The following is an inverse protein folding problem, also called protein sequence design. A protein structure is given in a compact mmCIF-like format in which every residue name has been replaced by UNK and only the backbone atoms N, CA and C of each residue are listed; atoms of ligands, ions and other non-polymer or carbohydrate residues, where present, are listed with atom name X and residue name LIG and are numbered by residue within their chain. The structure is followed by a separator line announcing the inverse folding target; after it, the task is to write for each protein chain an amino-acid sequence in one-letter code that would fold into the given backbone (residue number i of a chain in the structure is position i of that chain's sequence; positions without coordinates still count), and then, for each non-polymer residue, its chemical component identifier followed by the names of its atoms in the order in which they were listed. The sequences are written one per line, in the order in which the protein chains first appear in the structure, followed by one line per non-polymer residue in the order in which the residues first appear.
data_IF_869693145253
#
_entry.id   IF_869693145253
#
_cell.length_a   1.000
_cell.length_b   1.000
_cell.length_c   1.000
_cell.angle_alpha   90.00
_cell.angle_beta   90.00
_cell.angle_gamma   90.00
#
_symmetry.space_group_name_H-M   'P 1'
#
loop_
_entity.id
_entity.type
_entity.pdbx_description
1 polymer ?
#
# COMPACT_ATOMS: atom_id res chain seq x y z
N UNK A 1 -10.13 3.21 33.77
CA UNK A 1 -10.77 2.31 32.64
C UNK A 1 -12.13 2.71 32.84
N UNK A 2 -13.01 2.46 31.71
CA UNK A 2 -14.19 2.88 31.98
C UNK A 2 -15.27 1.73 32.44
N UNK A 3 -16.31 1.72 33.63
CA UNK A 3 -16.92 0.77 34.00
C UNK A 3 -17.61 -0.13 33.15
N UNK A 4 -18.18 -1.25 33.77
CA UNK A 4 -18.59 -2.87 32.66
C UNK A 4 -19.92 -1.96 31.88
N UNK A 5 -20.17 -2.64 30.90
CA UNK A 5 -21.14 -2.33 29.67
C UNK A 5 -21.42 -0.60 29.97
N UNK A 6 -20.54 0.43 30.07
CA UNK A 6 -20.95 2.14 29.76
C UNK A 6 -20.84 2.63 28.68
N UNK A 7 -20.92 1.59 27.48
CA UNK A 7 -21.78 2.02 26.26
C UNK A 7 -22.97 1.05 25.56
N UNK A 8 -23.71 1.54 25.03
CA UNK A 8 -24.44 0.68 24.18
C UNK A 8 -23.95 -0.04 22.86
N UNK A 9 -23.19 0.48 22.08
CA UNK A 9 -22.21 -0.32 20.97
C UNK A 9 -20.94 0.40 21.30
N UNK A 10 -19.98 -0.52 20.80
CA UNK A 10 -18.30 -0.42 21.09
C UNK A 10 -17.77 -0.86 19.40
N UNK A 11 -17.08 0.54 18.94
CA UNK A 11 -16.71 0.30 16.95
C UNK A 11 -15.22 0.07 16.92
N UNK A 12 -14.73 -0.62 16.69
CA UNK A 12 -12.76 -0.92 16.33
C UNK A 12 -13.21 -1.25 14.78
N UNK A 13 -12.24 -0.43 14.37
CA UNK A 13 -12.11 -0.33 13.00
C UNK A 13 -10.36 -0.19 12.92
N UNK A 14 -10.02 -1.88 12.41
CA UNK A 14 -8.58 -1.43 11.61
C UNK A 14 -7.40 -1.66 12.73
N UNK A 15 -7.86 -2.11 14.06
CA UNK A 15 -7.34 -1.98 15.50
C UNK A 15 -6.42 -3.12 15.65
N UNK A 16 -7.05 -4.10 15.88
CA UNK A 16 -6.60 -5.30 16.31
C UNK A 16 -5.58 -6.24 15.94
N UNK A 17 -5.41 -5.75 14.47
CA UNK A 17 -3.82 -5.99 13.73
C UNK A 17 -2.40 -5.29 14.19
N UNK A 18 -2.85 -4.06 14.60
CA UNK A 18 -1.58 -3.35 15.48
C UNK A 18 -1.35 -3.63 16.92
N UNK A 19 -2.17 -4.71 17.42
CA UNK A 19 -2.25 -5.51 18.55
C UNK A 19 -1.10 -6.52 18.49
N UNK A 20 -0.22 -6.91 18.84
CA UNK A 20 0.69 -7.97 19.71
C UNK A 20 -0.40 -8.96 19.63
N UNK A 21 0.22 -10.13 19.02
CA UNK A 21 -0.68 -11.42 19.37
C UNK A 21 -1.41 -11.70 21.13
N UNK A 22 -0.10 -11.55 21.85
CA UNK A 22 -0.22 -11.90 23.29
C UNK A 22 -1.77 -10.91 24.27
N UNK A 23 -1.91 -9.82 23.32
CA UNK A 23 -2.38 -8.79 23.94
C UNK A 23 -3.65 -9.11 23.76
N UNK A 24 -4.29 -9.58 22.13
CA UNK A 24 -5.54 -9.58 21.39
C UNK A 24 -6.16 -10.00 22.42
N UNK A 25 -6.37 -11.22 23.07
CA UNK A 25 -7.57 -11.70 23.39
C UNK A 25 -7.78 -10.43 25.02
N UNK A 26 -7.31 -9.66 25.73
CA UNK A 26 -7.35 -9.19 26.80
C UNK A 26 -7.91 -7.72 25.91
N UNK A 27 -7.32 -6.97 24.93
CA UNK A 27 -8.14 -6.27 24.15
C UNK A 27 -9.48 -6.82 23.62
N UNK A 28 -9.36 -8.00 23.44
CA UNK A 28 -11.02 -8.38 22.86
C UNK A 28 -11.99 -8.32 23.97
N UNK A 29 -11.20 -9.01 25.48
CA UNK A 29 -12.35 -8.74 26.35
C UNK A 29 -12.60 -7.77 27.03
N UNK A 30 -11.57 -6.45 27.01
CA UNK A 30 -11.85 -4.97 27.52
C UNK A 30 -13.19 -4.69 26.53
N UNK A 31 -12.72 -4.55 25.06
CA UNK A 31 -14.30 -4.32 24.24
C UNK A 31 -15.46 -4.91 24.61
N UNK A 32 -15.34 -6.17 24.83
CA UNK A 32 -16.69 -6.58 25.38
C UNK A 32 -17.21 -6.70 26.81
N UNK A 33 -15.84 -6.30 27.46
CA UNK A 33 -16.24 -5.60 28.94
C UNK A 33 -17.00 -4.25 28.85
N UNK A 34 -16.97 -3.52 27.85
CA UNK A 34 -17.08 -2.05 27.90
C UNK A 34 -18.53 -2.07 27.46
N UNK A 35 -18.64 -3.33 26.35
CA UNK A 35 -20.14 -3.11 25.50
C UNK A 35 -20.95 -3.63 26.19
N UNK A 36 -22.31 -3.08 25.95
CA UNK A 36 -23.27 -3.31 26.92
C UNK A 36 -24.24 -4.73 26.37
N UNK A 37 -24.02 -4.51 24.80
CA UNK A 37 -25.10 -5.36 23.58
C UNK A 37 -24.10 -5.40 21.96
N UNK A 38 -23.83 -4.42 21.62
CA UNK A 38 -23.13 -4.40 20.33
C UNK A 38 -21.96 -4.19 20.65
N UNK A 39 -20.88 -5.04 19.77
CA UNK A 39 -19.55 -4.81 19.29
C UNK A 39 -19.26 -4.80 17.79
N UNK A 40 -18.99 -3.75 17.34
CA UNK A 40 -19.05 -3.84 15.66
C UNK A 40 -17.27 -4.12 15.76
N UNK A 41 -16.68 -4.70 15.13
CA UNK A 41 -15.16 -5.27 14.59
C UNK A 41 -14.89 -5.31 13.30
N UNK A 42 -14.37 -4.29 13.33
CA UNK A 42 -13.26 -4.47 11.71
C UNK A 42 -11.90 -4.59 11.48
N UNK A 43 -11.57 -5.83 10.38
CA UNK A 43 -10.34 -5.80 10.72
C UNK A 43 -9.61 -6.52 9.54
N UNK A 44 -8.57 -6.62 9.11
CA UNK A 44 -7.33 -7.33 8.24
C UNK A 44 -7.33 -8.71 8.51
N UNK A 45 -8.54 -9.79 8.63
CA UNK A 45 -7.78 -11.33 9.13
C UNK A 45 -6.60 -12.09 8.15
N UNK A 46 -6.44 -12.98 8.57
CA UNK A 46 -5.44 -13.72 7.92
C UNK A 46 -5.80 -14.55 6.80
N UNK A 47 -5.36 -13.35 5.25
CA UNK A 47 -5.40 -13.84 4.11
C UNK A 47 -4.09 -13.56 3.29
N UNK A 48 -3.84 -14.82 2.53
CA UNK A 48 -2.53 -14.65 1.92
C UNK A 48 -2.78 -14.03 0.55
N UNK A 49 -4.13 -13.69 0.06
CA UNK A 49 -4.15 -12.14 -1.12
C UNK A 49 -4.27 -10.89 -0.28
N UNK A 50 -4.51 -11.48 0.37
CA UNK A 50 -4.78 -9.47 1.14
C UNK A 50 -3.31 -9.37 1.83
N UNK A 51 -2.42 -10.20 2.30
CA UNK A 51 -1.66 -9.75 3.18
C UNK A 51 -0.27 -9.16 1.38
N UNK A 52 -1.04 -9.85 0.50
CA UNK A 52 0.01 -9.53 -0.84
C UNK A 52 -0.53 -8.17 -1.40
N UNK A 53 -1.51 -8.38 -1.50
CA UNK A 53 -2.02 -6.66 -1.62
C UNK A 53 -1.92 -5.51 -1.24
N UNK A 54 -1.98 -5.79 0.33
CA UNK A 54 -1.18 -5.06 1.29
C UNK A 54 0.37 -4.66 1.00
N UNK A 55 1.32 -5.19 0.49
CA UNK A 55 2.54 -5.28 0.59
C UNK A 55 2.83 -4.72 -1.03
N UNK A 56 1.87 -4.73 -2.00
CA UNK A 56 1.77 -4.41 -3.17
C UNK A 56 1.45 -2.76 -3.11
N UNK A 57 0.21 -2.57 -2.19
CA UNK A 57 0.19 -1.23 -2.06
C UNK A 57 1.37 -0.44 -1.19
N UNK A 58 1.86 -0.92 -0.16
CA UNK A 58 2.94 -0.64 0.70
C UNK A 58 4.49 -0.39 -0.19
N UNK A 59 4.79 -0.92 -1.39
CA UNK A 59 6.11 -1.00 -2.11
C UNK A 59 5.37 0.35 -3.46
N UNK A 60 4.13 -0.06 -3.39
CA UNK A 60 3.60 0.88 -4.23
C UNK A 60 4.09 2.57 -4.03
N UNK A 61 3.73 3.04 -2.45
CA UNK A 61 3.72 3.81 -1.43
C UNK A 61 5.28 4.11 -1.72
N UNK A 62 5.90 3.41 -1.32
CA UNK A 62 7.19 3.48 -1.11
C UNK A 62 8.04 3.99 -2.24
N UNK A 63 7.92 3.38 -3.30
CA UNK A 63 8.13 3.79 -4.56
C UNK A 63 8.04 5.02 -5.07
N UNK A 64 6.40 5.60 -5.06
CA UNK A 64 5.93 6.28 -5.39
C UNK A 64 5.94 8.15 -4.56
N UNK A 65 5.65 7.50 -3.33
CA UNK A 65 5.80 9.03 -2.20
C UNK A 65 7.29 9.10 -1.41
N UNK A 66 7.88 8.25 -1.82
CA UNK A 66 9.43 8.23 -1.33
C UNK A 66 9.46 7.97 0.15
N UNK A 67 8.34 7.60 0.67
CA UNK A 67 8.45 6.91 2.22
C UNK A 67 7.51 5.61 2.66
N UNK A 68 8.17 5.07 4.06
CA UNK A 68 7.54 3.64 4.22
C UNK A 68 6.10 3.76 5.00
N UNK A 69 5.05 3.37 4.59
CA UNK A 69 3.65 4.23 4.96
C UNK A 69 3.37 2.97 6.70
N UNK A 70 3.56 3.74 8.03
CA UNK A 70 3.97 3.30 9.16
C UNK A 70 2.39 1.94 9.46
N UNK A 71 1.78 1.99 9.33
CA UNK A 71 0.62 1.39 9.13
C UNK A 71 0.24 -0.03 8.40
N UNK A 72 0.64 0.39 6.94
CA UNK A 72 1.10 -0.86 6.21
C UNK A 72 2.40 -1.64 6.80
N UNK A 73 3.67 -0.81 7.31
CA UNK A 73 4.72 -1.51 8.04
C UNK A 73 4.48 -2.30 8.85
N UNK A 74 3.48 -2.34 9.62
CA UNK A 74 2.95 -2.37 11.09
C UNK A 74 2.33 -4.12 10.72
N UNK A 75 1.77 -3.91 9.89
CA UNK A 75 0.56 -5.14 9.23
C UNK A 75 1.30 -6.06 8.59
N UNK A 76 2.33 -5.23 7.76
CA UNK A 76 3.48 -6.47 7.24
C UNK A 76 4.18 -7.24 8.25
N UNK A 77 4.80 -6.58 9.39
CA UNK A 77 5.67 -7.31 10.57
C UNK A 77 4.93 -8.04 11.01
N UNK A 78 4.03 -7.84 11.87
CA UNK A 78 2.81 -8.33 12.89
C UNK A 78 1.72 -9.74 11.77
N UNK A 79 2.20 -10.79 12.16
CA UNK A 79 0.46 -11.87 11.63
C UNK A 79 -0.48 -11.41 11.95
N UNK A 80 -1.22 -11.17 10.68
CA UNK A 80 -2.68 -10.85 10.73
C UNK A 80 -3.67 -11.66 12.05
N UNK A 81 -4.57 -10.65 12.56
CA UNK A 81 -5.85 -11.60 13.68
C UNK A 81 -5.93 -12.93 12.57
N UNK A 82 -6.52 -14.21 13.22
CA UNK A 82 -7.08 -14.92 12.83
C UNK A 82 -8.57 -14.95 13.02
N UNK A 83 -9.55 -14.83 12.07
CA UNK A 83 -10.67 -14.74 12.26
C UNK A 83 -11.61 -15.83 13.11
N UNK A 84 -11.34 -17.28 12.54
CA UNK A 84 -12.14 -18.55 13.61
C UNK A 84 -11.80 -17.89 15.23
N UNK A 85 -10.57 -17.98 15.36
CA UNK A 85 -9.82 -17.58 16.56
C UNK A 85 -10.67 -16.41 17.45
N UNK A 86 -10.65 -15.40 16.57
CA UNK A 86 -11.15 -14.12 17.12
C UNK A 86 -12.76 -13.92 17.19
N UNK A 87 -13.57 -14.28 16.56
CA UNK A 87 -15.03 -15.03 16.55
C UNK A 87 -15.30 -15.85 17.37
N UNK A 88 -14.52 -17.49 18.14
CA UNK A 88 -14.62 -18.15 18.95
C UNK A 88 -14.34 -17.30 20.50
N UNK A 89 -13.73 -16.24 20.39
CA UNK A 89 -13.52 -15.50 21.75
C UNK A 89 -14.19 -14.87 21.85
N UNK A 90 -14.94 -14.43 20.86
CA UNK A 90 -16.43 -13.22 20.68
C UNK A 90 -17.33 -14.27 21.54
N UNK A 91 -17.96 -15.52 20.94
CA UNK A 91 -18.72 -16.18 21.26
C UNK A 91 -18.86 -16.77 22.35
N UNK A 92 -17.24 -17.22 23.09
CA UNK A 92 -17.19 -17.31 24.48
C UNK A 92 -17.48 -16.33 25.78
N UNK A 93 -17.00 -14.87 25.20
CA UNK A 93 -17.37 -13.79 25.92
C UNK A 93 -19.22 -13.58 25.78
N UNK A 94 -19.82 -14.40 25.32
CA UNK A 94 -20.93 -14.28 24.91
C UNK A 94 -21.69 -13.09 24.09
N UNK A 95 -21.08 -13.02 22.86
CA UNK A 95 -22.31 -12.94 22.11
C UNK A 95 -22.28 -13.39 20.89
N UNK A 96 -23.07 -13.47 20.10
CA UNK A 96 -23.72 -14.10 18.59
C UNK A 96 -23.03 -13.44 17.55
N UNK A 97 -22.42 -14.02 16.86
CA UNK A 97 -21.54 -12.85 15.88
C UNK A 97 -22.17 -13.39 14.18
N UNK A 98 -21.80 -12.28 13.68
CA UNK A 98 -22.14 -12.65 11.97
C UNK A 98 -20.68 -11.79 11.56
N UNK A 99 -20.43 -12.49 10.67
CA UNK A 99 -19.03 -12.16 9.66
C UNK A 99 -19.42 -11.29 8.34
N UNK A 100 -19.19 -10.21 8.01
CA UNK A 100 -19.90 -9.88 6.84
C UNK A 100 -18.03 -9.14 6.01
N UNK A 101 -18.02 -9.43 4.72
CA UNK A 101 -16.62 -9.43 4.40
C UNK A 101 -17.14 -7.52 3.85
N UNK A 102 -15.91 -7.01 3.96
CA UNK A 102 -16.26 -5.58 3.59
C UNK A 102 -14.81 -5.45 2.33
N UNK A 103 -14.54 -4.12 1.36
CA UNK A 103 -13.82 -4.36 0.21
C UNK A 103 -13.50 -5.47 -0.18
N UNK A 104 -14.25 -5.99 -1.81
CA UNK A 104 -13.73 -7.03 -2.03
C UNK A 104 -11.96 -6.40 -2.82
N UNK A 105 -11.46 -7.46 -2.39
CA UNK A 105 -9.97 -7.01 -2.36
C UNK A 105 -9.36 -6.53 -4.21
N UNK A 106 -9.79 -7.12 -5.11
CA UNK A 106 -9.07 -6.85 -5.96
C UNK A 106 -9.60 -5.20 -6.71
N UNK A 107 -11.04 -4.56 -5.89
CA UNK A 107 -11.14 -3.17 -6.11
C UNK A 107 -10.77 -2.14 -4.86
N UNK A 108 -10.41 -3.03 -3.66
CA UNK A 108 -9.92 -2.76 -2.74
C UNK A 108 -8.59 -2.06 -2.84
N UNK A 109 -7.89 -2.93 -3.63
CA UNK A 109 -6.42 -2.71 -4.04
C UNK A 109 -6.33 -1.90 -5.27
N UNK A 110 -7.35 -1.47 -6.50
CA UNK A 110 -7.15 -0.89 -7.44
C UNK A 110 -7.56 0.72 -6.64
N UNK A 111 -8.44 1.21 -5.69
CA UNK A 111 -8.89 1.69 -4.77
C UNK A 111 -7.61 2.49 -4.29
N UNK A 112 -6.99 1.48 -3.49
CA UNK A 112 -5.82 1.82 -2.84
C UNK A 112 -4.58 2.82 -3.63
N UNK A 113 -4.02 2.17 -4.62
CA UNK A 113 -3.45 2.35 -5.59
C UNK A 113 -3.58 3.54 -6.05
N UNK A 114 -4.63 4.44 -6.88
CA UNK A 114 -5.87 5.20 -7.20
C UNK A 114 -5.71 6.46 -6.01
N UNK A 115 -5.91 5.70 -5.14
CA UNK A 115 -5.83 7.13 -3.68
C UNK A 115 -4.46 7.84 -3.39
N UNK A 116 -3.61 6.72 -3.08
CA UNK A 116 -2.07 7.23 -3.51
C UNK A 116 -0.96 7.78 -4.33
N UNK A 117 -1.40 7.56 -5.39
CA UNK A 117 -1.37 8.35 -6.79
C UNK A 117 -1.74 9.23 -6.99
N UNK A 118 -2.86 9.82 -6.95
CA UNK A 118 -3.30 11.41 -6.72
C UNK A 118 -2.85 11.85 -5.12
N UNK A 119 -2.44 11.68 -4.39
CA UNK A 119 -1.91 11.78 -3.05
C UNK A 119 -0.11 12.52 -3.28
N UNK A 120 0.44 11.84 -4.11
CA UNK A 120 1.22 12.23 -4.97
C UNK A 120 1.67 13.47 -5.91
N UNK A 121 0.52 13.30 -6.13
CA UNK A 121 0.27 14.89 -6.95
C UNK A 121 -0.66 15.87 -6.24
N UNK A 122 -0.34 17.34 -5.40
CA UNK A 122 -0.34 17.89 -5.37
C UNK A 122 -1.86 18.71 -5.77
N UNK A 123 -1.47 18.95 -6.94
CA UNK A 123 -2.29 19.40 -7.77
C UNK A 123 -3.50 18.99 -8.18
N UNK A 124 -3.72 17.53 -7.41
CA UNK A 124 -4.76 16.60 -7.97
C UNK A 124 -5.67 16.26 -6.30
N UNK A 125 -5.74 17.31 -5.35
CA UNK A 125 -6.28 16.68 -4.42
C UNK A 125 -7.72 16.52 -4.08
N UNK A 126 -8.41 17.50 -4.72
CA UNK A 126 -10.09 17.24 -5.62
C UNK A 126 -10.07 15.93 -6.04
N UNK A 127 -9.31 15.41 -7.40
CA UNK A 127 -9.53 14.16 -7.73
C UNK A 127 -9.59 13.10 -7.01
N UNK A 128 -8.67 13.01 -5.88
CA UNK A 128 -8.59 12.22 -5.00
C UNK A 128 -9.76 12.31 -4.50
N UNK A 129 -10.25 13.13 -4.09
CA UNK A 129 -11.38 13.41 -3.10
C UNK A 129 -12.84 12.79 -3.41
N UNK A 130 -12.78 13.13 -4.91
CA UNK A 130 -13.93 12.43 -6.02
C UNK A 130 -13.77 10.88 -6.02
N UNK A 131 -12.91 10.69 -6.39
CA UNK A 131 -12.49 9.34 -6.39
C UNK A 131 -12.66 8.53 -5.47
N UNK A 132 -12.30 8.46 -4.16
CA UNK A 132 -13.01 7.82 -2.67
C UNK A 132 -14.32 8.00 -2.62
N UNK A 133 -15.37 9.41 -2.99
CA UNK A 133 -16.48 9.73 -2.66
C UNK A 133 -16.82 8.99 -4.05
N UNK A 134 -16.55 8.92 -5.51
CA UNK A 134 -17.33 8.01 -6.32
C UNK A 134 -17.42 6.38 -5.71
N UNK A 135 -15.99 5.79 -5.88
CA UNK A 135 -15.99 4.67 -5.12
C UNK A 135 -16.67 4.27 -3.82
N UNK A 136 -17.02 4.91 -3.03
CA UNK A 136 -18.07 5.01 -1.68
C UNK A 136 -19.72 4.94 -2.02
N UNK A 137 -19.81 5.74 -3.21
CA UNK A 137 -21.35 5.96 -3.45
C UNK A 137 -21.81 4.47 -4.38
N UNK A 138 -20.57 4.29 -5.54
CA UNK A 138 -21.33 3.25 -6.36
C UNK A 138 -20.89 1.35 -6.21
N UNK A 139 -19.93 1.43 -5.20
CA UNK A 139 -19.21 0.29 -4.63
C UNK A 139 -19.38 -0.29 -3.28
N UNK A 140 -19.61 0.64 -2.72
CA UNK A 140 -20.05 0.23 -1.46
C UNK A 140 -20.38 -1.18 -1.09
N UNK A 141 -21.78 -1.27 -1.84
CA UNK A 141 -22.87 -2.25 -1.88
C UNK A 141 -22.49 -3.43 -2.14
N UNK A 142 -21.48 -3.68 -3.55
CA UNK A 142 -21.19 -4.45 -4.19
C UNK A 142 -19.58 -4.90 -3.19
N UNK A 143 -19.03 -4.40 -2.90
CA UNK A 143 -17.81 -4.57 -2.10
C UNK A 143 -17.93 -5.59 -0.20
N UNK A 144 -19.07 -5.74 -0.63
CA UNK A 144 -19.86 -6.58 0.52
C UNK A 144 -19.43 -7.99 -0.16
N UNK A 145 -18.39 -8.50 -0.50
CA UNK A 145 -18.28 -9.79 -0.92
C UNK A 145 -16.78 -10.42 -1.21
N UNK A 146 -16.79 -11.85 -0.96
CA UNK A 146 -15.30 -12.40 -1.02
C UNK A 146 -14.54 -12.29 -2.52
N UNK A 147 -13.55 -12.44 -2.81
CA UNK A 147 -12.42 -12.71 -1.79
C UNK A 147 -12.43 -11.04 -1.12
N UNK A 148 -12.18 -10.61 0.50
CA UNK A 148 -12.18 -9.82 0.69
C UNK A 148 -10.93 -9.14 1.37
N UNK A 149 -10.80 -7.94 1.76
CA UNK A 149 -9.38 -7.39 2.21
C UNK A 149 -9.41 -7.45 4.07
N UNK A 150 -11.03 -7.46 4.33
CA UNK A 150 -11.02 -6.93 5.75
C UNK A 150 -12.63 -8.08 5.96
N UNK A 151 -12.64 -7.98 7.01
CA UNK A 151 -14.27 -8.53 7.69
C UNK A 151 -15.08 -7.50 8.62
N UNK A 152 -15.80 -7.33 8.86
CA UNK A 152 -16.60 -6.52 10.14
C UNK A 152 -17.43 -8.39 10.54
N UNK A 153 -16.75 -8.51 12.02
CA UNK A 153 -17.53 -8.85 12.66
C UNK A 153 -19.24 -7.81 13.46
N UNK A 154 -20.25 -8.37 13.60
CA UNK A 154 -21.26 -7.69 13.83
C UNK A 154 -21.24 -8.87 15.42
N UNK A 155 -21.53 -8.16 16.47
CA UNK A 155 -21.58 -8.99 17.71
C UNK A 155 -22.81 -8.61 18.56
N UNK A 156 -23.28 -9.46 18.99
CA UNK A 156 -24.87 -8.77 19.80
C UNK A 156 -25.16 -9.89 20.91
N UNK A 157 -25.34 -9.25 21.99
CA UNK A 157 -25.82 -10.12 23.27
C UNK A 157 -27.29 -10.64 23.49
N UNK A 158 -28.30 -9.59 22.42
CA UNK A 158 -29.65 -9.59 22.32
C UNK A 158 -30.34 -9.80 21.38
N UNK A 159 -29.77 -8.82 20.00
CA UNK A 159 -30.43 -8.71 18.95
C UNK A 159 -30.71 -9.84 17.15
N UNK A 160 -29.26 -10.11 17.83
CA UNK A 160 -29.50 -11.44 16.65
C UNK A 160 -30.12 -12.90 17.20
N UNK A 161 -30.28 -12.91 18.82
CA UNK A 161 -31.14 -14.24 19.14
C UNK A 161 -32.71 -13.82 19.08
N UNK A 162 -33.38 -12.32 19.24
CA UNK A 162 -34.55 -11.88 19.42
C UNK A 162 -35.11 -11.55 17.66
N UNK A 163 -34.03 -11.37 16.30
CA UNK A 163 -34.39 -11.59 15.30
C UNK A 163 -33.31 -11.85 14.17
N UNK A 164 -32.88 -12.94 14.27
CA UNK A 164 -32.21 -14.14 13.80
C UNK A 164 -32.16 -12.89 12.54
N UNK A 165 -32.86 -13.18 11.89
CA UNK A 165 -32.99 -12.61 10.41
C UNK A 165 -32.96 -10.62 10.24
N UNK A 166 -32.16 -10.34 11.13
CA UNK A 166 -32.08 -8.87 11.02
C UNK A 166 -30.99 -7.87 10.35
N UNK A 167 -29.90 -9.00 10.37
CA UNK A 167 -28.69 -8.64 9.38
C UNK A 167 -28.85 -9.02 7.80
N UNK A 168 -29.74 -9.89 7.97
CA UNK A 168 -29.91 -10.77 5.97
C UNK A 168 -31.28 -9.46 5.80
N UNK A 169 -31.93 -8.69 6.68
CA UNK A 169 -32.76 -7.99 6.56
C UNK A 169 -32.02 -6.35 6.04
N UNK A 170 -30.77 -6.15 6.76
CA UNK A 170 -30.19 -5.08 6.27
C UNK A 170 -29.19 -5.35 5.29
N UNK A 171 -28.80 -6.47 4.88
CA UNK A 171 -27.85 -6.88 4.13
C UNK A 171 -28.52 -7.21 2.52
N UNK A 172 -30.02 -7.48 2.81
CA UNK A 172 -30.83 -7.95 1.39
C UNK A 172 -30.97 -6.73 0.93
N UNK A 173 -31.20 -5.43 1.53
CA UNK A 173 -31.17 -3.98 0.87
C UNK A 173 -30.07 -3.73 0.20
N UNK A 174 -29.27 -4.33 -0.42
CA UNK A 174 -27.88 -4.41 -1.86
C UNK A 174 -29.21 -4.34 -2.52
N UNK A 175 -29.80 -5.62 -2.83
CA UNK A 175 -30.46 -5.41 -4.15
C UNK A 175 -31.34 -4.06 -4.20
N UNK A 176 -31.74 -2.95 -3.78
CA UNK A 176 -31.66 -1.98 -3.91
C UNK A 176 -30.47 -0.95 -4.55
N UNK A 177 -29.42 -1.42 -4.53
CA UNK A 177 -28.38 -0.52 -5.33
C UNK A 177 -28.02 -0.88 -6.66
N UNK A 178 -27.84 0.32 -7.40
CA UNK A 178 -27.24 -0.08 -8.99
C UNK A 178 -25.68 -1.38 -8.79
N UNK A 179 -26.08 -1.74 -10.27
CA UNK A 179 -25.06 -2.43 -10.52
C UNK A 179 -23.35 -1.63 -10.25
N UNK A 180 -22.24 -2.13 -10.04
CA UNK A 180 -21.50 -1.27 -10.02
C UNK A 180 -21.07 -0.54 -11.32
N UNK A 181 -20.18 0.71 -11.36
CA UNK A 181 -20.22 1.20 -12.64
C UNK A 181 -18.70 1.11 -13.18
N UNK A 182 -18.40 -0.02 -13.84
CA UNK A 182 -17.34 -0.60 -13.96
C UNK A 182 -16.30 -0.34 -15.30
N UNK A 183 -17.50 0.54 -16.22
CA UNK A 183 -16.77 1.42 -17.14
C UNK A 183 -16.34 2.50 -16.87
N UNK A 184 -16.69 3.72 -16.15
CA UNK A 184 -16.62 4.42 -15.40
C UNK A 184 -15.13 4.23 -14.49
N UNK A 185 -14.88 3.31 -14.00
CA UNK A 185 -13.84 2.89 -12.72
C UNK A 185 -12.85 2.25 -13.89
N UNK A 186 -12.89 1.71 -14.97
CA UNK A 186 -11.96 1.26 -16.43
C UNK A 186 -11.36 2.61 -16.74
N UNK A 187 -12.52 3.59 -17.04
CA UNK A 187 -11.88 5.12 -17.40
C UNK A 187 -10.67 5.64 -16.63
N UNK A 188 -11.28 5.33 -15.52
CA UNK A 188 -10.17 5.91 -14.31
C UNK A 188 -8.70 5.20 -14.57
N UNK A 189 -9.14 3.65 -14.52
CA UNK A 189 -7.54 2.81 -14.33
C UNK A 189 -6.76 3.31 -15.66
N UNK A 190 -7.18 3.91 -17.12
CA UNK A 190 -6.74 3.80 -18.23
C UNK A 190 -6.05 5.12 -17.89
N UNK A 191 -6.79 6.17 -17.31
CA UNK A 191 -6.57 7.88 -17.04
C UNK A 191 -5.04 7.41 -16.06
N UNK A 192 -4.94 7.37 -14.83
CA UNK A 192 -3.77 6.64 -14.73
C UNK A 192 -2.63 5.58 -14.89
N UNK A 193 -2.93 4.35 -15.70
CA UNK A 193 -1.92 4.24 -16.32
C UNK A 193 -1.88 5.15 -17.76
N UNK A 194 -2.09 5.93 -18.15
CA UNK A 194 -1.66 6.92 -19.04
C UNK A 194 -0.94 8.23 -18.63
N UNK A 195 -1.22 8.41 -17.63
CA UNK A 195 -0.50 9.73 -16.68
C UNK A 195 0.87 8.76 -16.31
N UNK A 196 1.00 7.39 -15.79
CA UNK A 196 2.32 6.94 -16.02
C UNK A 196 3.24 6.79 -16.47
N UNK A 197 2.52 6.51 -17.88
CA UNK A 197 3.43 6.33 -19.26
C UNK A 197 3.63 7.27 -19.50
N UNK A 198 3.48 8.21 -19.76
CA UNK A 198 3.97 9.83 -19.78
C UNK A 198 5.30 10.20 -19.26
N UNK A 199 4.63 9.65 -18.15
CA UNK A 199 6.07 10.30 -16.63
C UNK A 199 7.28 9.41 -17.37
N UNK A 200 6.59 7.84 -17.60
CA UNK A 200 7.91 7.06 -17.82
C UNK A 200 9.25 7.26 -19.03
N UNK A 201 7.98 8.16 -19.71
CA UNK A 201 8.35 8.80 -20.97
C UNK A 201 9.29 9.52 -20.63
N UNK A 202 8.65 10.40 -20.20
CA UNK A 202 9.89 12.02 -19.66
C UNK A 202 11.17 11.38 -18.80
N UNK A 203 10.86 10.47 -17.61
CA UNK A 203 12.09 9.70 -17.34
C UNK A 203 13.37 9.37 -17.89
N UNK A 204 12.28 8.72 -19.05
CA UNK A 204 13.56 7.71 -19.74
C UNK A 204 14.02 8.95 -20.79
N UNK A 205 13.36 10.01 -21.66
CA UNK A 205 14.48 11.42 -22.27
C UNK A 205 14.87 12.06 -21.96
N UNK A 206 14.92 12.15 -20.59
CA UNK A 206 15.81 12.58 -19.44
C UNK A 206 17.39 12.00 -19.46
N UNK A 207 17.05 10.52 -18.95
CA UNK A 207 18.17 9.42 -18.94
C UNK A 207 18.76 9.30 -19.96
N UNK A 208 18.02 9.70 -21.28
CA UNK A 208 18.71 9.14 -22.62
C UNK A 208 19.50 10.48 -22.86
N UNK A 209 19.39 11.71 -22.46
CA UNK A 209 19.97 12.79 -22.45
C UNK A 209 20.96 12.69 -21.94
N UNK A 210 21.00 12.38 -20.28
CA UNK A 210 22.06 12.46 -19.66
C UNK A 210 22.74 11.46 -20.03
N UNK A 211 22.67 10.19 -20.72
CA UNK A 211 23.41 9.31 -21.27
C UNK A 211 24.72 9.44 -22.04
N UNK A 212 23.66 10.69 -23.41
CA UNK A 212 24.57 11.17 -24.44
C UNK A 212 25.44 12.18 -24.06
N UNK A 213 24.89 13.21 -23.06
CA UNK A 213 26.12 13.95 -22.71
C UNK A 213 27.41 12.88 -21.97
N UNK A 214 26.87 12.66 -21.08
CA UNK A 214 28.13 11.49 -20.37
C UNK A 214 29.10 10.62 -21.62
N UNK A 215 28.62 10.51 -22.49
CA UNK A 215 29.25 9.66 -23.52
C UNK A 215 29.81 10.40 -24.82
N UNK A 216 29.70 11.60 -25.00
CA UNK A 216 30.08 12.89 -25.27
C UNK A 216 31.41 13.29 -24.50
N UNK A 217 31.18 13.50 -23.34
CA UNK A 217 32.20 13.69 -21.85
C UNK A 217 33.17 12.63 -22.17
N UNK A 218 33.22 10.88 -21.98
CA UNK A 218 34.04 10.27 -22.29
C UNK A 218 34.72 10.44 -23.88
N UNK A 219 33.62 10.10 -24.69
CA UNK A 219 34.73 10.76 -25.88
C UNK A 219 35.86 11.38 -25.75
N UNK A 220 35.18 12.96 -25.53
CA UNK A 220 36.27 13.90 -25.02
C UNK A 220 38.08 13.22 -24.09
N UNK A 221 37.20 12.85 -22.90
CA UNK A 221 38.38 12.69 -22.33
C UNK A 221 39.20 11.31 -22.85
N UNK A 222 38.69 10.35 -24.10
CA UNK A 222 39.14 9.13 -24.56
C UNK A 222 40.42 9.82 -25.57
N UNK A 223 39.91 11.05 -26.12
CA UNK A 223 40.76 11.98 -27.09
C UNK A 223 42.07 12.30 -26.31
N UNK A 224 41.80 13.53 -25.11
CA UNK A 224 42.58 13.70 -24.80
C UNK A 224 43.78 12.67 -23.68
N UNK A 225 43.33 11.22 -23.40
CA UNK A 225 44.44 10.54 -23.23
C UNK A 225 44.74 10.19 -24.25
N UNK A 226 44.60 9.90 -25.37
CA UNK A 226 45.09 9.22 -26.74
C UNK A 226 46.48 10.60 -27.31
N UNK A 227 46.08 11.92 -27.07
CA UNK A 227 46.97 13.12 -27.37
C UNK A 227 48.12 12.88 -26.33
N UNK A 228 48.01 13.04 -24.72
CA UNK A 228 48.57 12.73 -24.04
C UNK A 228 49.70 11.61 -24.09
N UNK A 229 49.06 9.92 -24.54
CA UNK A 229 49.93 9.33 -24.67
C UNK A 229 51.01 9.24 -25.78
N UNK A 230 50.18 10.53 -26.88
CA UNK A 230 51.10 10.12 -28.04
C UNK A 230 52.05 11.18 -27.81
N UNK A 231 51.73 12.22 -27.17
CA UNK A 231 52.92 13.62 -26.88
C UNK A 231 53.90 13.02 -25.67
N UNK A 232 53.86 11.87 -24.98
CA UNK A 232 54.25 11.44 -23.68
C UNK A 232 55.21 10.54 -24.50
N UNK A 233 55.30 10.09 -26.33
CA UNK A 233 55.67 8.88 -26.33
C UNK A 233 56.81 9.72 -27.19
N UNK A 234 56.62 10.81 -28.11
CA UNK A 234 57.31 12.16 -28.74
C UNK A 234 58.06 12.15 -28.03
N UNK A 235 57.96 12.51 -26.50
CA UNK A 235 58.85 13.14 -25.78
C UNK A 235 59.70 12.26 -25.32
N UNK A 236 59.67 10.95 -25.03
CA UNK A 236 60.14 9.64 -25.03
C UNK A 236 61.40 9.25 -26.23
N UNK A 237 60.45 9.76 -27.42
CA UNK A 237 61.45 9.13 -28.90
C UNK A 237 62.79 9.99 -28.90
N UNK A 238 62.73 12.08 -28.41
CA UNK A 238 63.32 12.88 -28.23
C UNK A 238 64.82 12.47 -27.67
N UNK A 239 65.73 12.67 -28.59
CA UNK A 239 67.21 12.15 -28.35
C UNK A 239 67.65 12.99 -27.00
N UNK A 240 67.16 14.37 -26.49
CA UNK A 240 67.34 14.69 -25.67
C UNK A 240 66.96 14.50 -24.23
N UNK A 241 65.62 13.80 -24.60
CA UNK A 241 65.22 13.01 -23.23
C UNK A 241 65.55 12.01 -23.08
N UNK A 242 66.05 10.91 -24.46
CA UNK A 242 67.04 10.09 -24.09
C UNK A 242 68.56 10.06 -23.38
N UNK A 243 69.11 11.26 -23.28
CA UNK A 243 70.42 11.86 -22.79
C UNK A 243 69.86 11.96 -21.55
N UNK A 244 69.52 12.74 -21.14
CA UNK A 244 68.78 13.43 -19.92
C UNK A 244 68.44 11.67 -18.78
N UNK A 245 67.44 11.11 -19.60
CA UNK A 245 67.64 9.44 -18.98
C UNK A 245 68.72 8.65 -18.78
N UNK A 246 69.64 9.23 -19.82
CA UNK A 246 70.78 8.10 -19.55
C UNK A 246 72.11 8.28 -18.77
N UNK A 247 71.74 9.62 -18.56
CA UNK A 247 72.66 10.56 -17.35
C UNK A 247 72.02 10.92 -15.96
N UNK A 248 70.83 10.99 -16.10
CA UNK A 248 69.84 11.41 -14.31
C UNK A 248 69.52 9.68 -14.30
N UNK A 249 68.61 9.08 -14.88
CA UNK A 249 67.77 7.73 -14.17
C UNK A 249 68.27 6.44 -13.99
N UNK A 250 70.06 6.40 -14.65
CA UNK A 250 70.83 5.43 -14.37
C UNK A 250 71.06 5.15 -12.84
N UNK A 251 70.92 6.15 -11.89
CA UNK A 251 71.60 6.25 -10.72
C UNK A 251 70.44 6.07 -9.61
N UNK A 252 69.86 5.15 -9.60
CA UNK A 252 68.72 4.68 -8.71
C UNK A 252 68.25 3.26 -9.04
#
# INVERSE_FOLDING_TARGET
PFPDRSFSAVLAVDVLEHIVPEERKQALAEMARISQDLLLLAAPFAYGLARSAEKMVFDFIKEWLGYEHKYLKEHLTHPAPDLVETESELVSLGFDTVVIPNGQIERWLLMMLGYYYFDGIPSAIELRRELTSFYNRNFFWSDLAEPAYRHLLVCTRQRLRQKPGALEDILSRKQQYPEPDYERFRLWLQLFMQGETRRLLEIKDDLESRLAEKELALSHQQKYITELENFNNRVKANIFYKIYRALFKGRQ
#
